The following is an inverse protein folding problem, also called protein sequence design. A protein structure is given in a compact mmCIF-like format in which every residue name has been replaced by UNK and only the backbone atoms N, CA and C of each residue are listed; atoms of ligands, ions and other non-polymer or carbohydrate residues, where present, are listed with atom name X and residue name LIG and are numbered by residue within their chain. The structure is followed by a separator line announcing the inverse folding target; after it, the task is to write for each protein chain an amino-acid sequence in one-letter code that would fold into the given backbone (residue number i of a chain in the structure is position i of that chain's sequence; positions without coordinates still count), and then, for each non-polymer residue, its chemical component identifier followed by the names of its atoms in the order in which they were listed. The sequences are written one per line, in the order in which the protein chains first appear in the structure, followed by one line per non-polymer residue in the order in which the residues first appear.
data_IF_018558276598
#
_entry.id   IF_018558276598
#
_cell.length_a   1.000
_cell.length_b   1.000
_cell.length_c   1.000
_cell.angle_alpha   90.00
_cell.angle_beta   90.00
_cell.angle_gamma   90.00
#
_symmetry.space_group_name_H-M   'P 1'
#
loop_
_entity.id
_entity.type
_entity.pdbx_description
1 polymer ?
#
# COMPACT_ATOMS: atom_id res chain seq x y z
N UNK A 1 -10.21 1.08 -10.50
CA UNK A 1 -9.64 2.68 -9.78
C UNK A 1 -8.65 3.94 -10.21
N UNK A 2 -8.40 4.73 -10.59
CA UNK A 2 -7.40 5.33 -10.83
C UNK A 2 -7.02 6.43 -9.71
N UNK A 3 -6.55 6.06 -9.34
CA UNK A 3 -6.23 7.20 -7.81
C UNK A 3 -4.67 7.03 -7.62
N UNK A 4 -3.86 7.87 -7.02
CA UNK A 4 -2.56 7.93 -6.26
C UNK A 4 -2.12 7.79 -4.85
N UNK A 5 -1.85 6.95 -4.71
CA UNK A 5 -2.00 6.71 -3.27
C UNK A 5 -2.64 5.38 -2.61
N UNK A 6 -2.76 5.55 -1.41
CA UNK A 6 -3.62 4.62 -0.56
C UNK A 6 -4.82 5.21 -0.38
N UNK A 7 -6.07 4.45 -0.71
CA UNK A 7 -7.68 5.07 -0.16
C UNK A 7 -8.08 4.20 0.76
N UNK A 8 -9.06 4.70 1.18
CA UNK A 8 -9.87 3.60 1.92
C UNK A 8 -10.67 2.93 1.28
N UNK A 9 -10.99 1.84 1.89
CA UNK A 9 -11.83 0.99 0.84
C UNK A 9 -12.52 0.05 1.61
N UNK A 10 -13.05 0.33 2.69
CA UNK A 10 -14.34 -0.37 3.56
C UNK A 10 -15.30 -0.06 2.95
N UNK A 11 -15.95 0.33 2.24
CA UNK A 11 -16.90 1.11 1.48
C UNK A 11 -17.18 -0.14 0.70
N UNK A 12 -16.31 -0.82 -0.46
CA UNK A 12 -16.70 -1.73 -1.52
C UNK A 12 -17.55 -2.93 -0.86
N UNK A 13 -17.01 -3.29 1.07
CA UNK A 13 -17.91 -4.27 1.30
C UNK A 13 -19.32 -3.94 1.20
N UNK A 14 -19.78 -2.82 1.16
CA UNK A 14 -20.69 -2.35 1.53
C UNK A 14 -21.96 -2.73 0.35
N UNK A 15 -21.16 -3.02 -0.61
CA UNK A 15 -21.53 -2.85 -1.50
C UNK A 15 -21.44 -4.47 -2.47
N UNK A 16 -23.00 -5.60 -2.42
CA UNK A 16 -22.65 -6.97 -2.99
C UNK A 16 -22.72 -6.68 -4.39
N UNK A 17 -22.95 -6.32 -4.77
CA UNK A 17 -23.01 -5.83 -6.53
C UNK A 17 -21.37 -5.62 -6.93
N UNK A 18 -20.46 -5.03 -6.10
CA UNK A 18 -19.11 -5.12 -6.59
C UNK A 18 -18.63 -6.46 -6.39
N UNK A 19 -18.33 -6.81 -8.22
CA UNK A 19 -17.78 -8.54 -8.45
C UNK A 19 -15.80 -8.24 -8.30
N UNK A 20 -15.44 -7.26 -8.58
CA UNK A 20 -14.19 -7.20 -8.96
C UNK A 20 -13.48 -5.35 -8.65
N UNK A 21 -12.32 -5.79 -7.96
CA UNK A 21 -11.63 -4.06 -8.18
C UNK A 21 -10.65 -4.16 -8.63
N UNK A 22 -10.17 -3.08 -9.63
CA UNK A 22 -9.07 -3.47 -10.26
C UNK A 22 -8.37 -2.01 -10.21
N UNK A 23 -7.33 -2.03 -9.35
CA UNK A 23 -6.63 -0.67 -8.40
C UNK A 23 -5.74 -0.89 -10.01
N UNK A 24 -5.02 0.30 -10.62
CA UNK A 24 -4.82 0.82 -11.76
C UNK A 24 -3.83 1.98 -11.16
N UNK A 25 -3.34 2.57 -10.30
CA UNK A 25 -2.33 3.52 -10.12
C UNK A 25 -2.82 4.74 -10.81
N UNK A 26 -2.24 5.64 -11.32
CA UNK A 26 -1.87 6.43 -12.49
C UNK A 26 -0.95 5.74 -13.73
N UNK A 27 -1.33 5.07 -14.54
CA UNK A 27 -0.86 4.79 -15.82
C UNK A 27 -0.31 5.56 -16.62
N UNK A 28 0.41 5.18 -17.41
CA UNK A 28 0.98 6.49 -18.57
C UNK A 28 0.34 6.39 -19.65
N UNK A 29 0.51 6.36 -20.76
CA UNK A 29 -0.15 6.59 -22.28
C UNK A 29 -0.88 5.63 -22.41
N UNK A 30 -0.89 4.83 -22.23
CA UNK A 30 -0.84 3.42 -22.63
C UNK A 30 -2.00 2.82 -21.93
N UNK A 31 -2.22 3.40 -20.79
CA UNK A 31 -2.66 2.28 -19.57
C UNK A 31 -4.56 2.50 -20.26
N UNK A 32 -4.58 3.20 -20.61
CA UNK A 32 -6.41 2.65 -21.33
C UNK A 32 -6.17 1.03 -22.20
N UNK A 33 -5.25 0.89 -23.16
CA UNK A 33 -4.65 -0.20 -24.12
C UNK A 33 -5.01 -1.27 -22.68
N UNK A 34 -3.72 -1.03 -22.45
CA UNK A 34 -3.44 -1.56 -21.11
C UNK A 34 -4.89 -2.43 -20.11
N UNK A 35 -5.46 -1.67 -19.41
CA UNK A 35 -6.88 -1.67 -19.02
C UNK A 35 -7.87 -2.70 -19.66
N UNK A 36 -8.29 -2.29 -21.39
CA UNK A 36 -8.59 -2.75 -21.95
C UNK A 36 -8.18 -4.17 -22.34
N UNK A 37 -7.27 -4.51 -22.55
CA UNK A 37 -6.55 -5.79 -22.75
C UNK A 37 -6.47 -6.83 -21.27
N UNK A 38 -6.59 -6.14 -20.37
CA UNK A 38 -6.92 -6.90 -19.15
C UNK A 38 -8.44 -6.79 -18.78
N UNK A 39 -9.72 -6.30 -19.01
CA UNK A 39 -10.79 -6.56 -18.99
C UNK A 39 -11.18 -7.60 -19.94
N UNK A 40 -10.77 -7.79 -20.71
CA UNK A 40 -11.28 -8.68 -22.07
C UNK A 40 -10.47 -10.07 -21.84
N UNK A 41 -9.47 -9.86 -20.97
CA UNK A 41 -9.05 -11.55 -20.79
C UNK A 41 -7.80 -11.87 -21.72
N UNK A 42 -7.49 -10.48 -22.76
CA UNK A 42 -6.11 -10.62 -23.58
C UNK A 42 -4.87 -10.65 -22.70
N UNK A 43 -5.38 -10.24 -21.57
CA UNK A 43 -4.20 -9.90 -20.95
C UNK A 43 -4.38 -9.75 -19.37
N UNK A 44 -3.72 -11.00 -18.95
CA UNK A 44 -3.84 -11.99 -16.88
C UNK A 44 -3.00 -10.84 -16.47
N UNK A 45 -3.52 -10.52 -15.42
CA UNK A 45 -2.68 -9.33 -14.75
C UNK A 45 -1.88 -10.19 -13.44
N UNK A 46 -1.41 -9.51 -13.30
CA UNK A 46 0.18 -10.00 -12.43
C UNK A 46 0.59 -8.89 -11.70
N UNK A 47 -0.20 -7.90 -11.50
CA UNK A 47 0.34 -7.10 -10.31
C UNK A 47 -0.18 -7.13 -9.15
N UNK A 48 0.69 -6.88 -8.12
CA UNK A 48 0.45 -7.38 -6.39
C UNK A 48 0.17 -5.80 -5.83
N UNK A 49 -0.25 -5.48 -4.89
CA UNK A 49 -0.76 -4.13 -3.95
C UNK A 49 0.78 -4.16 -3.46
N UNK A 50 1.71 -2.87 -3.63
CA UNK A 50 2.56 -2.51 -3.34
C UNK A 50 2.99 -1.99 -1.48
N UNK A 51 1.32 -1.74 -1.63
CA UNK A 51 1.11 -1.29 0.09
C UNK A 51 0.14 -2.05 1.05
N UNK A 52 0.37 -2.53 1.97
CA UNK A 52 -0.89 -2.61 2.88
C UNK A 52 -2.08 -1.74 3.10
N UNK A 53 -2.77 -2.28 2.72
CA UNK A 53 -4.50 -1.40 2.91
C UNK A 53 -5.26 -1.56 4.16
N UNK A 54 -5.28 -1.06 5.29
CA UNK A 54 -5.69 -1.33 6.60
C UNK A 54 -7.63 -1.31 6.50
N UNK A 55 -8.62 -1.85 6.96
CA UNK A 55 -9.68 -1.45 7.37
C UNK A 55 -10.18 -0.18 7.68
N UNK A 56 -9.40 0.94 8.80
CA UNK A 56 -9.95 2.14 8.33
C UNK A 56 -8.07 2.62 8.84
N UNK A 57 -8.52 4.34 8.54
CA UNK A 57 -7.61 5.23 8.65
C UNK A 57 -6.84 5.46 9.70
N UNK A 58 -7.79 5.19 11.03
CA UNK A 58 -7.04 4.79 12.14
C UNK A 58 -5.80 3.88 12.47
N UNK A 59 -5.82 2.85 11.85
CA UNK A 59 -5.19 1.66 11.85
C UNK A 59 -3.73 1.79 11.72
N UNK A 60 -3.83 2.59 10.75
CA UNK A 60 -1.90 2.72 10.52
C UNK A 60 -1.90 4.10 11.78
N UNK A 61 -0.55 3.49 12.00
CA UNK A 61 0.51 3.85 12.72
C UNK A 61 0.63 5.04 13.11
N UNK A 62 0.35 6.03 11.89
CA UNK A 62 1.09 7.21 11.62
C UNK A 62 -0.23 8.10 11.79
N UNK A 63 -1.37 7.62 12.05
CA UNK A 63 -2.64 8.54 11.93
C UNK A 63 -3.02 9.53 12.38
N UNK A 64 -2.12 9.02 13.89
CA UNK A 64 -2.35 10.33 14.68
C UNK A 64 -1.04 11.17 14.70
N UNK A 65 -0.40 11.12 13.90
CA UNK A 65 0.45 11.88 13.77
C UNK A 65 0.88 12.38 12.36
N UNK A 66 -0.24 12.43 11.77
CA UNK A 66 -0.13 13.04 10.37
C UNK A 66 -1.79 13.23 9.75
N UNK A 67 -2.22 14.55 10.42
CA UNK A 67 -3.59 15.08 10.11
C UNK A 67 -3.44 16.52 9.88
N UNK A 68 -4.28 17.12 8.97
CA UNK A 68 -4.77 18.02 8.30
C UNK A 68 -5.53 18.53 8.52
N UNK A 69 -6.46 18.48 9.21
CA UNK A 69 -7.67 19.09 9.87
C UNK A 69 -8.32 20.87 9.62
N UNK A 70 -8.53 20.93 8.31
CA UNK A 70 -8.82 22.28 8.37
C UNK A 70 -10.10 22.99 9.05
N UNK A 71 -11.14 21.61 9.45
CA UNK A 71 -12.08 22.48 10.57
C UNK A 71 -11.64 22.52 11.93
N UNK A 72 -10.70 21.59 12.51
CA UNK A 72 -10.00 21.59 13.74
C UNK A 72 -8.65 22.21 13.73
N UNK A 73 -8.23 23.23 13.32
CA UNK A 73 -6.60 23.69 13.03
C UNK A 73 -6.29 23.40 14.66
N UNK A 74 -6.66 23.00 15.95
CA UNK A 74 -6.26 23.23 17.27
C UNK A 74 -5.51 21.62 17.10
N UNK A 75 -5.79 21.09 16.41
CA UNK A 75 -5.43 19.35 15.97
C UNK A 75 -4.23 19.37 15.68
N UNK A 76 -3.57 20.20 14.51
CA UNK A 76 -2.62 20.40 13.68
C UNK A 76 -1.66 20.74 14.88
N UNK A 77 -0.65 19.36 14.81
CA UNK A 77 0.92 19.96 14.84
C UNK A 77 1.45 20.58 14.50
N UNK A 78 2.10 21.58 15.59
CA UNK A 78 2.94 22.29 14.67
C UNK A 78 4.47 22.32 15.46
N UNK A 79 4.97 23.23 14.98
CA UNK A 79 6.80 23.26 15.68
C UNK A 79 6.85 23.62 17.25
N UNK A 80 6.64 24.43 17.14
CA UNK A 80 5.75 24.92 18.96
C UNK A 80 6.19 23.69 19.54
N UNK A 81 4.74 22.58 19.21
CA UNK A 81 4.31 21.53 20.31
C UNK A 81 5.81 20.90 20.29
N UNK A 82 6.35 20.46 19.41
CA UNK A 82 7.61 19.77 19.43
C UNK A 82 8.69 20.46 19.70
N UNK A 83 8.93 21.75 20.46
CA UNK A 83 9.81 22.78 20.94
C UNK A 83 10.77 22.97 19.69
N UNK A 84 9.97 23.31 18.50
CA UNK A 84 10.58 23.57 17.57
C UNK A 84 10.44 25.08 17.44
N UNK A 85 11.60 26.23 17.28
CA UNK A 85 11.07 27.33 17.04
C UNK A 85 11.31 27.27 15.33
N UNK A 86 9.83 28.56 15.32
CA UNK A 86 9.59 28.92 13.86
C UNK A 86 10.86 29.70 13.31
N UNK A 87 11.76 30.31 13.71
CA UNK A 87 12.88 31.00 13.06
C UNK A 87 13.91 29.84 12.82
N UNK A 88 14.14 29.10 12.83
CA UNK A 88 14.97 28.48 12.49
C UNK A 88 14.71 27.56 11.38
N UNK A 89 13.56 27.60 11.06
CA UNK A 89 13.29 26.85 9.39
C UNK A 89 12.83 28.13 8.47
N UNK A 90 13.06 29.12 8.26
CA UNK A 90 13.00 30.03 7.38
C UNK A 90 11.17 30.07 7.33
N UNK A 91 10.94 31.56 7.23
CA UNK A 91 9.40 32.35 7.03
C UNK A 91 8.66 31.47 6.39
N UNK A 92 7.70 30.68 6.26
CA UNK A 92 6.79 30.15 5.28
C UNK A 92 5.30 32.08 5.22
N UNK A 93 5.56 32.21 6.22
CA UNK A 93 4.63 33.31 6.12
C UNK A 93 3.13 32.69 7.00
N UNK A 94 3.25 31.83 7.02
CA UNK A 94 2.48 31.04 7.93
C UNK A 94 2.46 30.76 9.79
N UNK A 95 1.58 31.32 10.20
CA UNK A 95 1.75 31.29 11.76
C UNK A 95 1.94 29.74 12.57
N UNK A 96 1.30 28.90 11.52
CA UNK A 96 1.62 27.45 11.98
C UNK A 96 1.29 26.13 11.01
N UNK A 97 3.22 26.46 10.64
CA UNK A 97 3.13 25.11 9.76
C UNK A 97 3.47 23.39 10.33
N UNK A 98 2.28 22.87 9.20
CA UNK A 98 1.68 21.55 9.94
C UNK A 98 3.32 20.84 10.02
N UNK A 99 3.34 19.97 10.51
CA UNK A 99 4.44 18.99 10.77
C UNK A 99 3.70 17.60 10.92
N UNK A 100 4.81 16.65 9.61
CA UNK A 100 4.54 15.14 10.03
C UNK A 100 5.71 14.49 11.16
N UNK A 101 5.02 13.96 11.90
CA UNK A 101 6.23 13.05 12.56
C UNK A 101 6.32 11.24 12.49
N UNK A 102 7.19 11.09 12.66
CA UNK A 102 7.52 9.77 12.03
C UNK A 102 7.69 8.81 12.97
N UNK A 103 6.78 8.66 14.01
CA UNK A 103 6.80 7.55 15.26
C UNK A 103 7.57 6.33 15.09
N UNK A 104 6.83 5.62 13.66
CA UNK A 104 6.52 4.22 13.30
C UNK A 104 8.16 3.76 13.23
N UNK A 105 9.25 4.60 12.80
CA UNK A 105 10.09 4.01 12.49
C UNK A 105 10.75 3.24 11.27
N UNK A 106 11.24 1.65 11.37
CA UNK A 106 10.87 0.74 10.88
C UNK A 106 9.57 -0.15 10.94
N UNK A 107 8.73 0.28 11.51
CA UNK A 107 7.57 -0.67 11.71
C UNK A 107 6.38 0.42 10.71
N UNK A 108 6.40 0.40 9.19
CA UNK A 108 6.03 1.56 8.38
C UNK A 108 5.04 0.58 7.76
N UNK A 109 3.87 0.82 6.91
CA UNK A 109 3.15 -0.81 6.05
C UNK A 109 3.42 -2.04 6.79
N UNK A 110 3.36 -2.95 5.80
CA UNK A 110 3.29 -3.93 6.24
C UNK A 110 4.20 -4.99 7.54
N UNK A 111 4.88 -4.22 7.78
CA UNK A 111 5.82 -4.30 8.79
C UNK A 111 5.71 -4.09 10.34
N UNK A 112 4.38 -3.23 9.73
CA UNK A 112 3.67 -2.63 11.47
C UNK A 112 2.65 -3.90 11.38
N UNK A 113 1.63 -4.02 10.19
CA UNK A 113 0.66 -4.82 10.43
C UNK A 113 1.08 -6.38 10.80
N UNK A 114 1.88 -7.04 9.96
CA UNK A 114 2.69 -8.39 10.42
C UNK A 114 3.05 -8.63 11.63
N UNK A 115 4.17 -8.03 12.20
CA UNK A 115 4.89 -7.62 12.96
C UNK A 115 3.82 -7.62 14.39
N UNK A 116 2.68 -6.72 14.33
CA UNK A 116 1.96 -6.55 15.43
C UNK A 116 0.33 -7.39 15.19
N UNK A 117 0.26 -8.49 14.19
CA UNK A 117 -0.71 -8.73 14.01
C UNK A 117 -2.08 -8.01 13.88
N UNK A 118 -2.31 -6.77 13.15
CA UNK A 118 -2.88 -6.17 13.32
C UNK A 118 -3.89 -7.00 11.81
N UNK A 119 -5.47 -6.35 12.22
CA UNK A 119 -6.07 -6.95 10.75
C UNK A 119 -5.75 -5.81 9.14
N UNK A 120 -5.91 -6.10 8.59
CA UNK A 120 -5.87 -5.68 7.71
C UNK A 120 -6.80 -5.89 6.32
N UNK A 121 -7.31 -5.06 5.38
CA UNK A 121 -8.37 -5.15 3.97
C UNK A 121 -7.80 -5.97 3.40
N UNK A 122 -6.72 -5.60 2.76
CA UNK A 122 -5.35 -6.20 1.82
C UNK A 122 -4.31 -5.99 2.14
N UNK A 123 -3.49 -7.60 2.29
CA UNK A 123 -1.69 -7.19 2.84
C UNK A 123 -1.24 -7.15 1.42
N UNK A 124 0.15 -5.96 2.06
CA UNK A 124 1.22 -6.14 0.93
C UNK A 124 1.39 -7.34 -0.01
N UNK A 125 1.59 -7.25 -1.16
CA UNK A 125 1.39 -8.30 -1.95
C UNK A 125 0.19 -8.87 -2.95
N UNK A 126 -0.70 -8.29 -1.89
CA UNK A 126 -2.13 -8.95 -2.51
C UNK A 126 -2.22 -9.00 -3.65
N UNK A 127 -3.30 -9.48 -4.24
CA UNK A 127 -3.43 -9.22 -5.84
C UNK A 127 -3.91 -10.95 -6.78
N UNK A 128 -5.03 -10.78 -7.64
CA UNK A 128 -5.68 -12.07 -8.11
C UNK A 128 -5.29 -12.02 -9.37
N UNK A 129 -5.17 -13.20 -10.05
CA UNK A 129 -4.62 -13.51 -11.52
C UNK A 129 -5.59 -14.01 -11.67
N UNK A 130 -6.08 -14.80 -13.85
CA UNK A 130 -6.63 -15.22 -14.55
C UNK A 130 -6.14 -16.51 -14.09
N UNK A 131 -5.26 -16.95 -13.28
CA UNK A 131 -4.64 -18.46 -13.03
C UNK A 131 -4.19 -18.39 -11.96
N UNK A 132 -3.97 -19.75 -11.54
CA UNK A 132 -3.20 -20.27 -10.22
C UNK A 132 -1.68 -20.59 -10.52
N UNK A 133 -0.73 -20.07 -9.48
CA UNK A 133 -0.02 -20.88 -8.98
C UNK A 133 0.16 -21.11 -7.63
N UNK A 134 1.15 -22.55 -8.08
CA UNK A 134 1.85 -23.45 -6.70
C UNK A 134 3.35 -22.75 -6.41
N UNK A 135 3.36 -22.42 -5.08
CA UNK A 135 4.87 -22.44 -4.69
C UNK A 135 4.93 -23.52 -3.70
N UNK A 136 6.17 -24.27 -4.12
CA UNK A 136 6.80 -25.25 -3.36
C UNK A 136 7.97 -25.38 -2.86
N UNK A 137 8.53 -26.16 -2.08
CA UNK A 137 10.12 -26.39 -1.56
C UNK A 137 10.98 -25.38 -1.77
N UNK A 138 10.35 -24.54 -0.87
CA UNK A 138 11.47 -23.43 -0.30
C UNK A 138 11.86 -23.67 0.14
N UNK A 139 13.33 -23.04 0.04
CA UNK A 139 14.57 -23.48 1.14
C UNK A 139 15.40 -22.03 1.21
N UNK A 140 16.07 -21.69 1.96
CA UNK A 140 17.11 -21.12 2.34
C UNK A 140 18.26 -21.34 2.77
N UNK A 141 19.66 -20.96 1.94
CA UNK A 141 20.65 -21.33 2.10
C UNK A 141 21.80 -20.01 2.39
N UNK A 142 22.85 -20.32 3.24
CA UNK A 142 23.78 -19.01 3.56
C UNK A 142 24.71 -19.07 2.66
N UNK A 143 25.12 -18.55 1.71
CA UNK A 143 25.82 -18.12 0.61
C UNK A 143 26.74 -17.36 0.09
N UNK A 144 28.17 -16.66 0.35
CA UNK A 144 29.27 -15.56 0.01
C UNK A 144 28.53 -14.46 0.28
N UNK A 145 28.11 -14.45 1.71
CA UNK A 145 27.66 -13.50 2.72
C UNK A 145 26.60 -12.83 2.45
N UNK A 146 25.37 -13.53 2.11
CA UNK A 146 24.30 -13.36 1.79
C UNK A 146 23.20 -15.00 1.83
N UNK A 147 22.14 -14.89 1.97
CA UNK A 147 21.17 -15.63 1.78
C UNK A 147 20.78 -16.26 0.19
N UNK A 148 20.88 -16.92 -0.46
CA UNK A 148 20.56 -17.79 -1.50
C UNK A 148 18.93 -18.33 -1.06
N UNK A 149 17.69 -18.20 -1.58
CA UNK A 149 16.63 -18.41 -1.49
C UNK A 149 16.18 -18.93 -2.51
N UNK A 150 15.57 -20.46 -2.64
CA UNK A 150 14.86 -21.09 -3.76
C UNK A 150 13.69 -21.56 -3.58
N UNK A 151 12.87 -21.46 -4.68
CA UNK A 151 11.42 -22.19 -4.65
C UNK A 151 11.06 -22.54 -6.00
N UNK A 152 9.96 -23.46 -5.98
CA UNK A 152 8.92 -24.05 -7.27
C UNK A 152 7.96 -23.17 -7.43
N UNK A 153 8.32 -22.02 -8.36
CA UNK A 153 6.76 -21.88 -8.88
C UNK A 153 6.29 -22.75 -10.14
N UNK A 154 5.05 -23.20 -10.16
CA UNK A 154 4.12 -23.72 -11.25
C UNK A 154 2.76 -23.01 -10.96
N UNK A 155 2.48 -22.55 -12.64
CA UNK A 155 1.77 -22.69 -13.30
C UNK A 155 0.59 -23.50 -12.88
N UNK A 156 -0.84 -23.61 -12.45
CA UNK A 156 -1.70 -24.77 -11.97
C UNK A 156 -2.80 -24.47 -12.50
N UNK A 157 -3.20 -23.21 -13.19
CA UNK A 157 -4.45 -23.00 -14.19
C UNK A 157 -3.88 -23.22 -15.47
N UNK A 158 -5.06 -22.87 -16.33
CA UNK A 158 -5.15 -22.67 -17.52
C UNK A 158 -4.25 -21.88 -18.01
N UNK A 159 -4.37 -20.51 -17.79
CA UNK A 159 -3.94 -19.22 -18.08
C UNK A 159 -2.72 -19.12 -18.27
N UNK A 160 -1.71 -18.38 -19.52
CA UNK A 160 -0.57 -17.81 -19.27
C UNK A 160 -0.74 -17.11 -17.97
N UNK A 161 0.58 -16.69 -17.31
CA UNK A 161 0.50 -15.73 -16.48
C UNK A 161 2.03 -15.59 -15.81
N UNK A 162 1.98 -14.31 -15.05
CA UNK A 162 3.21 -13.91 -14.35
C UNK A 162 2.86 -14.08 -12.90
N UNK A 163 3.83 -14.71 -11.84
CA UNK A 163 4.06 -14.35 -10.97
C UNK A 163 5.06 -13.80 -9.59
N UNK A 164 4.44 -13.09 -8.90
CA UNK A 164 5.62 -11.71 -8.53
C UNK A 164 5.41 -12.08 -6.87
#
# INVERSE_FOLDING_TARGET
MNVNGLIDLSWVRKYANIKSLLFIGIPGEEGASALAGILTGETNPSGKLAVTIAEHYEDYPSADHFSWDKEHLENVLDYESYGLSSEENGSTGFSKSPVSVYWEDIYTGYRYFDTFGKPVLYPFGYGLSYTEFAISDASAEKQNGGIMVTANVKNIGEISGKEV
#
